data_IF_078581422242
#
_entry.id   IF_078581422242
#
_cell.length_a   1.000
_cell.length_b   1.000
_cell.length_c   1.000
_cell.angle_alpha   90.00
_cell.angle_beta   90.00
_cell.angle_gamma   90.00
#
_symmetry.space_group_name_H-M   'P 1'
#
loop_
_entity.id
_entity.type
_entity.pdbx_description
1 polymer ?
#
# COMPACT_ATOMS: atom_id res chain seq x y z
N UNK A 1 15.46 9.33 -26.49
CA UNK A 1 15.64 10.58 -25.13
C UNK A 1 14.51 10.63 -24.72
N UNK A 2 13.50 12.11 -25.78
CA UNK A 2 12.44 12.19 -25.18
C UNK A 2 11.56 11.01 -24.30
N UNK A 3 11.43 10.39 -25.32
CA UNK A 3 10.13 9.19 -24.88
C UNK A 3 10.64 8.56 -23.78
N UNK A 4 11.90 8.34 -23.09
CA UNK A 4 12.32 7.94 -21.73
C UNK A 4 11.92 8.93 -20.58
N UNK A 5 11.88 10.45 -20.81
CA UNK A 5 11.27 11.31 -19.94
C UNK A 5 10.13 10.84 -19.62
N UNK A 6 9.48 10.84 -20.94
CA UNK A 6 7.95 10.80 -21.46
C UNK A 6 7.34 9.52 -20.37
N UNK A 7 8.10 8.53 -20.55
CA UNK A 7 7.53 7.42 -19.56
C UNK A 7 7.98 6.77 -18.19
N UNK A 8 9.16 7.96 -17.62
CA UNK A 8 9.05 8.28 -16.05
C UNK A 8 8.24 9.02 -15.79
N UNK A 9 8.19 10.06 -16.36
CA UNK A 9 7.04 11.42 -15.66
C UNK A 9 6.39 10.51 -15.53
N UNK A 10 5.56 9.86 -16.76
CA UNK A 10 3.82 8.77 -16.62
C UNK A 10 3.95 8.13 -15.87
N UNK A 11 4.96 7.17 -15.21
CA UNK A 11 5.11 6.09 -14.71
C UNK A 11 4.75 7.00 -12.74
N UNK A 12 5.80 7.80 -12.51
CA UNK A 12 5.77 8.14 -11.17
C UNK A 12 4.32 9.20 -11.17
N UNK A 13 3.56 9.83 -12.49
CA UNK A 13 2.66 9.79 -12.41
C UNK A 13 1.29 9.67 -12.55
N UNK A 14 1.40 8.27 -12.46
CA UNK A 14 -0.03 7.12 -13.06
C UNK A 14 -0.99 7.57 -11.80
N UNK A 15 -2.40 7.10 -12.09
CA UNK A 15 -3.15 7.34 -11.10
C UNK A 15 -4.14 5.80 -11.29
N UNK A 16 -4.84 5.76 -10.31
CA UNK A 16 -6.07 4.34 -10.82
C UNK A 16 -6.41 4.65 -11.52
N UNK A 17 -7.46 5.67 -12.41
CA UNK A 17 -7.94 5.82 -13.74
C UNK A 17 -7.21 5.78 -15.03
N UNK A 18 -5.73 6.60 -14.90
CA UNK A 18 -4.79 6.14 -16.08
C UNK A 18 -4.88 4.99 -16.39
N UNK A 19 -4.61 3.89 -14.86
CA UNK A 19 -3.79 2.35 -15.27
C UNK A 19 -5.40 2.00 -15.98
N UNK A 20 -6.67 2.19 -15.62
CA UNK A 20 -7.70 1.77 -15.67
C UNK A 20 -7.91 1.96 -17.08
N UNK A 21 -7.74 3.40 -17.96
CA UNK A 21 -7.86 3.57 -19.10
C UNK A 21 -6.33 2.80 -20.30
N UNK A 22 -5.78 2.96 -19.61
CA UNK A 22 -4.62 1.73 -20.53
C UNK A 22 -5.22 0.53 -20.27
N UNK A 23 -5.74 -0.09 -19.36
CA UNK A 23 -5.74 -1.41 -19.14
C UNK A 23 -7.50 -1.69 -19.75
N UNK A 24 -7.75 -0.90 -20.17
CA UNK A 24 -9.01 -0.47 -21.06
C UNK A 24 -8.84 -1.00 -22.31
N UNK A 25 -7.93 -0.72 -22.88
CA UNK A 25 -7.26 -0.68 -24.15
C UNK A 25 -6.84 -1.60 -24.87
N UNK A 26 -6.34 -2.49 -24.16
CA UNK A 26 -5.44 -3.83 -24.46
C UNK A 26 -6.40 -4.69 -24.54
N UNK A 27 -5.95 -5.56 -25.73
CA UNK A 27 -6.88 -6.57 -25.90
C UNK A 27 -6.69 -7.83 -24.67
N UNK A 28 -7.91 -8.88 -25.09
CA UNK A 28 -8.53 -9.59 -24.41
C UNK A 28 -7.51 -10.53 -23.38
N UNK A 29 -6.43 -10.65 -24.35
CA UNK A 29 -5.34 -11.74 -23.65
C UNK A 29 -4.44 -10.82 -23.33
N UNK A 30 -3.60 -9.74 -23.38
CA UNK A 30 -3.16 -9.06 -22.51
C UNK A 30 -3.52 -8.62 -21.25
N UNK A 31 -4.79 -8.45 -20.96
CA UNK A 31 -5.66 -7.99 -20.02
C UNK A 31 -5.56 -9.44 -19.07
N UNK A 32 -5.69 -10.35 -19.86
CA UNK A 32 -5.40 -11.66 -19.01
C UNK A 32 -4.10 -11.93 -18.67
N UNK A 33 -3.35 -11.51 -18.94
CA UNK A 33 -1.87 -11.17 -18.69
C UNK A 33 -1.32 -10.57 -17.12
N UNK A 34 -2.00 -9.19 -17.72
CA UNK A 34 -2.59 -8.11 -16.62
C UNK A 34 -2.59 -9.14 -15.40
N UNK A 35 -3.61 -9.06 -15.52
CA UNK A 35 -4.57 -10.07 -14.60
C UNK A 35 -4.02 -10.84 -13.44
N UNK A 36 -3.21 -11.79 -14.63
CA UNK A 36 -2.72 -13.53 -13.86
C UNK A 36 -1.01 -12.32 -13.20
N UNK A 37 -0.66 -11.36 -13.62
CA UNK A 37 0.95 -10.85 -13.12
C UNK A 37 -0.06 -10.48 -12.02
N UNK A 38 -0.77 -9.68 -11.81
CA UNK A 38 -1.00 -8.75 -10.94
C UNK A 38 -1.48 -9.47 -9.66
N UNK A 39 -2.19 -10.88 -10.01
CA UNK A 39 -3.54 -11.40 -8.81
C UNK A 39 -1.63 -12.51 -8.41
N UNK A 40 -0.65 -12.74 -9.08
CA UNK A 40 0.54 -12.98 -8.32
C UNK A 40 1.58 -12.34 -7.59
N UNK A 41 1.74 -10.67 -8.11
CA UNK A 41 1.96 -9.82 -7.11
C UNK A 41 0.95 -9.59 -5.79
N UNK A 42 0.43 -9.66 -5.85
CA UNK A 42 -0.79 -9.51 -4.96
C UNK A 42 -0.55 -10.67 -3.79
N UNK A 43 -0.70 -11.75 -4.51
CA UNK A 43 -0.35 -13.06 -3.94
C UNK A 43 0.72 -13.24 -2.23
N UNK A 44 1.72 -12.11 -2.79
CA UNK A 44 3.06 -12.30 -2.41
C UNK A 44 2.79 -11.36 -0.99
N UNK A 45 1.75 -11.14 -0.49
CA UNK A 45 1.07 -10.57 0.88
C UNK A 45 1.80 -11.19 1.81
N UNK A 46 2.35 -10.04 2.63
CA UNK A 46 3.18 -11.12 4.10
C UNK A 46 1.63 -11.16 4.89
N UNK A 47 1.95 -12.60 5.92
CA UNK A 47 1.22 -12.66 6.62
C UNK A 47 0.44 -11.44 7.62
N UNK A 48 -1.13 -11.59 8.02
CA UNK A 48 -1.14 -10.76 8.83
C UNK A 48 -1.61 -9.14 8.41
N UNK A 49 -1.41 -9.24 6.96
CA UNK A 49 -1.66 -8.25 5.91
C UNK A 49 -3.18 -8.09 5.33
N UNK A 50 -3.92 -7.22 5.12
CA UNK A 50 -4.79 -7.78 4.25
C UNK A 50 -5.34 -6.17 3.75
N UNK A 51 -5.91 -6.18 2.30
CA UNK A 51 -6.59 -5.48 1.10
C UNK A 51 -8.08 -5.65 1.32
N UNK A 52 -8.73 -4.52 1.48
CA UNK A 52 -10.13 -4.33 0.77
C UNK A 52 -10.52 -3.28 0.17
N UNK A 53 -11.07 -2.89 -0.87
CA UNK A 53 -11.47 -1.60 -1.56
C UNK A 53 -12.40 -1.00 -0.46
N UNK A 54 -12.94 -1.60 0.44
CA UNK A 54 -14.35 -1.12 1.14
C UNK A 54 -13.82 -0.74 2.60
N UNK A 55 -12.19 -1.05 2.91
CA UNK A 55 -12.09 -0.23 4.18
C UNK A 55 -10.58 -0.19 4.38
N UNK A 56 -10.60 1.19 4.66
CA UNK A 56 -9.31 2.01 4.62
C UNK A 56 -9.07 2.73 3.39
N UNK A 57 -10.12 2.84 2.22
CA UNK A 57 -9.85 3.04 0.99
C UNK A 57 -8.53 2.50 -0.04
N UNK A 58 -8.61 1.10 0.46
CA UNK A 58 -7.88 -0.36 -0.27
C UNK A 58 -6.66 -0.03 0.36
N UNK A 59 -6.14 0.47 1.07
CA UNK A 59 -4.52 0.46 1.60
C UNK A 59 -4.63 -0.81 2.70
N UNK A 60 -3.53 -1.26 2.74
CA UNK A 60 -2.71 -1.92 3.63
C UNK A 60 -3.34 -1.90 4.83
N UNK A 61 -4.05 -2.73 5.29
CA UNK A 61 -4.40 -2.92 6.87
C UNK A 61 -3.72 -4.23 7.70
N UNK A 62 -3.85 -3.86 8.70
CA UNK A 62 -3.29 -5.16 10.09
C UNK A 62 -4.54 -6.15 10.29
N UNK A 63 -4.20 -7.14 9.47
CA UNK A 63 -5.16 -8.54 9.90
C UNK A 63 -6.57 -8.36 11.10
N UNK A 64 -8.05 -8.24 10.71
CA UNK A 64 -9.03 -8.34 11.41
C UNK A 64 -9.10 -6.85 12.19
N UNK A 65 -8.74 -5.93 11.39
CA UNK A 65 -8.79 -4.40 11.91
C UNK A 65 -9.05 -3.40 10.95
N UNK A 66 -9.25 -2.52 11.20
CA UNK A 66 -9.28 -1.39 10.46
C UNK A 66 -8.31 -0.46 10.54
N UNK A 67 -6.92 -0.47 10.89
CA UNK A 67 -5.70 0.05 11.07
C UNK A 67 -5.09 0.06 9.98
N UNK A 68 -4.80 1.15 9.20
CA UNK A 68 -3.76 0.85 7.90
C UNK A 68 -2.35 0.75 8.50
N UNK A 69 -1.35 -0.06 7.92
CA UNK A 69 0.08 0.09 8.30
C UNK A 69 0.89 1.47 8.15
N UNK A 70 -0.11 2.22 7.45
CA UNK A 70 0.60 3.85 7.48
C UNK A 70 0.35 4.42 9.14
N UNK A 71 -0.64 4.03 9.20
CA UNK A 71 -1.21 5.11 10.48
C UNK A 71 0.04 4.58 11.89
N UNK A 72 0.19 3.58 12.09
CA UNK A 72 1.24 2.52 13.20
C UNK A 72 2.55 3.44 12.28
N UNK A 73 2.69 2.47 10.86
CA UNK A 73 4.22 3.42 10.84
C UNK A 73 4.60 5.25 11.31
N UNK A 74 3.24 5.82 10.75
CA UNK A 74 3.54 7.26 11.15
C UNK A 74 3.88 7.76 12.63
N UNK A 75 3.12 6.89 13.47
CA UNK A 75 3.81 6.55 14.52
C UNK A 75 5.28 6.42 15.25
N UNK A 76 5.63 5.71 14.15
CA UNK A 76 6.87 4.91 14.67
C UNK A 76 7.97 5.79 14.25
N UNK A 77 7.58 6.78 13.08
CA UNK A 77 8.32 7.99 12.85
C UNK A 77 8.45 9.04 13.34
N UNK A 78 7.55 9.06 14.45
CA UNK A 78 7.28 10.43 15.56
C UNK A 78 8.18 9.82 16.74
N UNK A 79 8.85 8.48 16.32
CA UNK A 79 9.49 8.39 17.79
C UNK A 79 8.75 7.43 18.97
N UNK A 80 7.86 6.95 18.24
CA UNK A 80 6.93 6.29 19.26
C UNK A 80 7.50 4.43 19.02
N UNK A 81 7.72 4.12 20.14
CA UNK A 81 8.10 2.58 20.77
C UNK A 81 6.76 1.77 20.45
N UNK A 82 7.14 0.64 19.93
CA UNK A 82 6.38 -0.69 19.76
C UNK A 82 4.83 -0.69 21.39
N UNK A 83 5.74 -0.34 22.38
CA UNK A 83 4.93 -0.76 23.71
C UNK A 83 3.97 0.59 23.71
N UNK A 84 4.29 2.06 23.20
CA UNK A 84 3.17 2.99 23.23
C UNK A 84 2.63 3.00 21.96
N UNK A 85 2.79 2.03 21.11
CA UNK A 85 1.93 1.84 19.64
C UNK A 85 0.86 1.17 20.18
N UNK A 86 1.30 0.34 21.10
CA UNK A 86 0.12 -0.82 21.66
C UNK A 86 -0.86 -0.55 22.72
N UNK A 87 -0.07 0.52 23.53
CA UNK A 87 -1.12 1.00 24.24
C UNK A 87 -2.20 1.69 23.67
N UNK A 88 -1.83 2.69 22.35
CA UNK A 88 -2.49 3.45 21.79
C UNK A 88 -3.85 2.48 20.87
N UNK A 89 -3.28 1.33 20.73
CA UNK A 89 -3.98 0.38 19.79
C UNK A 89 -4.53 -0.94 20.50
N UNK A 90 -5.05 -0.90 21.65
CA UNK A 90 -5.12 -2.26 22.26
C UNK A 90 -5.84 -3.61 21.94
N UNK A 91 -6.32 -3.37 20.53
CA UNK A 91 -6.91 -4.43 19.80
C UNK A 91 -5.39 -4.99 19.11
N UNK A 92 -3.85 -4.58 18.74
CA UNK A 92 -2.86 -4.76 18.73
C UNK A 92 -2.22 -5.75 18.95
N UNK A 93 -1.31 -6.43 18.48
CA UNK A 93 -0.83 -7.49 19.75
C UNK A 93 1.01 -7.04 18.80
N UNK A 94 2.19 -7.49 19.63
CA UNK A 94 3.36 -7.35 18.89
C UNK A 94 3.73 -8.14 17.91
N UNK A 95 3.00 -9.21 17.38
CA UNK A 95 2.61 -9.90 16.18
C UNK A 95 2.43 -9.29 14.95
N UNK A 96 0.88 -8.36 15.08
CA UNK A 96 0.49 -7.68 14.25
C UNK A 96 1.66 -6.38 13.56
N UNK A 97 2.07 -5.78 14.85
CA UNK A 97 3.65 -4.82 14.93
C UNK A 97 4.63 -5.42 13.52
N UNK A 98 4.73 -6.46 14.17
CA UNK A 98 6.03 -7.49 13.12
C UNK A 98 5.50 -7.34 11.85
N UNK A 99 4.60 -7.68 11.45
CA UNK A 99 3.80 -7.86 10.72
C UNK A 99 3.98 -6.61 9.81
N UNK A 100 3.14 -5.27 10.25
CA UNK A 100 3.41 -4.27 9.73
C UNK A 100 4.50 -3.37 9.61
N UNK A 101 5.76 -4.27 10.33
CA UNK A 101 6.89 -3.52 10.19
C UNK A 101 7.70 -4.36 8.48
N UNK A 102 7.36 -5.34 8.61
CA UNK A 102 8.06 -6.35 7.32
C UNK A 102 7.28 -5.77 6.19
N UNK A 103 6.16 -5.33 6.11
CA UNK A 103 5.38 -5.13 5.34
C UNK A 103 5.88 -3.41 4.79
N UNK A 104 5.82 -2.28 5.76
CA UNK A 104 6.77 -1.02 5.25
C UNK A 104 8.21 -1.79 4.55
N UNK A 105 9.45 -2.59 4.99
CA UNK A 105 10.27 -2.78 4.63
C UNK A 105 10.38 -3.12 3.30
N UNK A 106 8.93 -3.55 2.52
CA UNK A 106 8.73 -4.11 1.37
C UNK A 106 8.33 -3.11 0.13
N UNK A 107 7.33 -2.55 0.54
CA UNK A 107 6.63 -1.91 0.13
C UNK A 107 6.62 0.03 0.66
N UNK A 108 8.24 0.59 0.72
CA UNK A 108 8.23 1.84 1.25
C UNK A 108 7.48 2.87 0.81
N UNK A 109 7.85 2.78 -0.81
CA UNK A 109 7.13 3.94 -1.16
C UNK A 109 5.46 4.27 -1.55
N UNK A 110 4.85 3.20 -1.59
CA UNK A 110 3.51 2.54 -0.94
C UNK A 110 3.72 3.52 0.13
N UNK A 111 3.75 3.34 1.23
CA UNK A 111 3.39 3.93 2.72
C UNK A 111 3.96 5.32 2.66
N UNK A 112 4.99 5.35 2.07
CA UNK A 112 5.30 6.50 1.96
C UNK A 112 4.24 7.93 1.04
N UNK A 113 4.16 7.69 0.46
CA UNK A 113 2.98 8.09 -0.49
C UNK A 113 1.74 8.30 0.49
N UNK A 114 1.29 7.13 0.95
CA UNK A 114 0.14 7.46 1.87
C UNK A 114 0.34 8.19 3.16
N UNK A 115 1.59 8.26 3.82
CA UNK A 115 1.84 8.80 4.99
C UNK A 115 1.84 10.58 4.48
N UNK A 116 2.28 10.99 3.13
CA UNK A 116 2.35 12.02 2.45
C UNK A 116 0.57 12.55 2.41
N UNK A 117 -0.58 11.84 1.81
CA UNK A 117 -1.76 12.20 1.20
C UNK A 117 -2.25 12.61 2.68
N UNK A 118 -2.33 11.82 3.56
CA UNK A 118 -2.59 11.80 4.65
C UNK A 118 -1.99 12.68 5.51
N UNK A 119 -1.09 13.24 5.50
CA UNK A 119 -0.56 14.30 6.31
C UNK A 119 -0.84 16.15 5.50
N UNK A 120 -1.36 15.73 3.92
CA UNK A 120 -1.66 16.74 3.25
C UNK A 120 -2.76 17.35 3.57
N UNK A 121 -3.76 16.15 3.91
CA UNK A 121 -5.45 16.33 4.16
C UNK A 121 -5.76 16.86 5.67
N UNK A 122 -4.81 16.80 6.54
CA UNK A 122 -4.89 17.56 7.60
C UNK A 122 -3.94 19.25 7.68
#
# INVERSE_FOLDING_TARGET
>A
MLHRWRSIVRIMATTFEEAQSAVAGLPRQERARLFVWLAADMADQLPGIEFDPRVCGGSARIAGTRIPVWSVESWRRLGAGDEEILRNYPSLKSSDLLNAWQYVARHRQEIDREIGENEASD
#
